data_IF_704602253241
#
_entry.id   IF_704602253241
#
_cell.length_a   1.000
_cell.length_b   1.000
_cell.length_c   1.000
_cell.angle_alpha   90.00
_cell.angle_beta   90.00
_cell.angle_gamma   90.00
#
_symmetry.space_group_name_H-M   'P 1'
#
loop_
_entity.id
_entity.type
_entity.pdbx_description
1 polymer ?
#
# COMPACT_ATOMS: atom_id res chain seq x y z
N UNK A 1 8.46 7.24 -0.58
CA UNK A 1 8.77 8.33 -0.14
C UNK A 1 7.72 9.40 -1.34
N UNK A 2 6.42 10.21 -0.97
CA UNK A 2 6.01 11.13 -1.96
C UNK A 2 6.58 12.60 -1.41
N UNK A 3 6.72 13.25 -2.02
CA UNK A 3 6.89 14.45 -2.21
C UNK A 3 5.61 15.81 -2.86
N UNK A 4 5.21 16.02 -1.67
CA UNK A 4 4.11 17.15 -2.35
C UNK A 4 4.57 18.58 -2.11
N UNK A 5 4.20 19.45 -2.95
CA UNK A 5 4.56 21.05 -2.90
C UNK A 5 3.12 21.38 -2.18
N UNK A 6 3.12 21.70 -0.89
CA UNK A 6 2.20 22.45 -0.37
C UNK A 6 2.43 23.97 -0.80
N UNK A 7 2.13 24.66 -1.46
CA UNK A 7 2.42 26.13 -1.57
C UNK A 7 1.35 26.83 -0.53
N UNK A 8 1.81 26.45 0.86
CA UNK A 8 1.25 27.94 2.57
C UNK A 8 2.70 28.72 2.09
N UNK A 9 2.67 29.75 1.70
CA UNK A 9 3.50 30.81 2.10
C UNK A 9 3.72 31.00 3.49
N UNK A 10 4.31 30.70 4.54
CA UNK A 10 5.02 31.34 5.67
C UNK A 10 5.32 32.92 5.24
N UNK A 11 5.27 34.03 6.62
CA UNK A 11 5.73 35.07 6.76
C UNK A 11 7.00 35.31 6.40
N UNK A 12 7.49 34.70 5.63
CA UNK A 12 8.98 34.68 5.74
C UNK A 12 9.42 33.91 4.27
N UNK A 13 8.46 33.72 3.37
CA UNK A 13 8.89 33.04 2.31
C UNK A 13 9.50 31.95 1.81
N UNK A 14 9.28 31.59 2.92
CA UNK A 14 9.66 29.66 2.72
C UNK A 14 8.83 28.93 2.10
N UNK A 15 8.96 27.75 1.18
CA UNK A 15 8.48 26.40 0.40
C UNK A 15 8.05 25.22 1.43
N UNK A 16 7.21 24.98 1.95
CA UNK A 16 7.41 23.68 3.14
C UNK A 16 6.99 23.00 1.72
N UNK A 17 7.61 21.62 1.91
CA UNK A 17 7.77 20.40 1.02
C UNK A 17 7.36 19.35 2.38
N UNK A 18 5.98 18.88 1.39
CA UNK A 18 5.38 17.73 2.76
C UNK A 18 5.76 16.63 2.19
N UNK A 19 6.48 15.84 3.05
CA UNK A 19 7.02 14.47 2.54
C UNK A 19 5.98 13.49 2.74
N UNK A 20 5.37 12.28 2.45
CA UNK A 20 4.72 11.54 2.73
C UNK A 20 5.20 10.22 2.65
N UNK A 21 5.03 9.30 3.17
CA UNK A 21 6.20 7.83 3.84
C UNK A 21 4.58 6.81 3.31
N UNK A 22 4.51 5.65 2.41
CA UNK A 22 4.05 4.63 1.89
C UNK A 22 5.01 3.44 1.97
N UNK A 23 4.20 2.34 1.48
CA UNK A 23 4.69 0.87 0.97
C UNK A 23 4.13 1.25 -0.21
N UNK A 24 5.07 -0.44 -0.98
CA UNK A 24 3.84 -0.74 -2.26
C UNK A 24 4.79 -2.80 -2.08
N UNK A 25 4.14 -3.08 -3.03
CA UNK A 25 4.87 -4.45 -2.98
C UNK A 25 5.36 -4.59 -4.83
N UNK A 26 6.41 -5.17 -5.13
CA UNK A 26 7.49 -5.64 -6.73
C UNK A 26 5.93 -6.63 -6.93
N UNK A 27 5.58 -6.18 -8.09
CA UNK A 27 4.81 -7.60 -9.30
C UNK A 27 5.12 -8.16 -10.02
N UNK A 28 6.34 -7.55 -10.49
CA UNK A 28 6.88 -7.80 -11.92
C UNK A 28 8.44 -7.87 -11.64
N UNK A 29 9.28 -8.64 -12.20
CA UNK A 29 11.19 -8.07 -12.60
C UNK A 29 11.12 -6.75 -13.16
N UNK A 30 10.66 -6.33 -13.95
CA UNK A 30 11.18 -5.42 -14.66
C UNK A 30 10.66 -3.95 -13.86
N UNK A 31 9.94 -3.88 -12.23
CA UNK A 31 9.97 -2.56 -12.10
C UNK A 31 8.56 -2.21 -11.88
N UNK A 32 7.53 -3.09 -11.89
CA UNK A 32 6.29 -2.66 -11.90
C UNK A 32 5.79 -2.76 -10.22
N UNK A 33 5.27 -1.97 -9.43
CA UNK A 33 4.45 -1.45 -7.95
C UNK A 33 3.52 -1.68 -7.69
N UNK A 34 2.50 -2.38 -7.27
CA UNK A 34 1.49 -1.95 -6.19
C UNK A 34 1.65 -0.84 -5.58
N UNK A 35 0.95 -0.33 -5.12
CA UNK A 35 0.57 0.68 -3.96
C UNK A 35 -0.64 1.12 -3.80
N UNK A 36 -1.23 1.77 -2.92
CA UNK A 36 -2.47 2.63 -2.50
C UNK A 36 -2.44 3.78 -3.26
N UNK A 37 -3.58 4.57 -4.09
CA UNK A 37 -3.62 5.60 -5.23
C UNK A 37 -3.32 6.68 -3.62
N UNK A 38 -4.00 6.82 -2.58
CA UNK A 38 -3.63 8.03 -1.76
C UNK A 38 -2.16 8.13 -1.18
N UNK A 39 -1.79 7.10 -1.41
CA UNK A 39 -0.13 7.63 -1.28
C UNK A 39 0.82 8.37 -2.00
N UNK A 40 0.59 8.04 -3.19
CA UNK A 40 0.81 8.76 -4.66
C UNK A 40 0.25 10.01 -4.63
N UNK A 41 -1.27 9.96 -4.64
CA UNK A 41 -1.66 11.18 -4.90
C UNK A 41 -1.77 12.47 -4.36
N UNK A 42 -1.08 13.51 -5.84
CA UNK A 42 -1.14 15.00 -5.72
C UNK A 42 0.16 14.84 -5.46
N UNK A 43 1.30 13.96 -5.49
CA UNK A 43 2.68 14.00 -5.43
C UNK A 43 3.02 14.82 -6.56
N UNK A 44 4.12 15.29 -6.42
CA UNK A 44 4.86 16.00 -7.33
C UNK A 44 6.16 15.28 -7.82
N UNK A 45 6.90 14.55 -7.11
CA UNK A 45 7.97 12.98 -7.76
C UNK A 45 7.33 12.06 -6.29
N UNK A 46 7.28 10.88 -7.01
CA UNK A 46 7.47 9.73 -6.31
C UNK A 46 8.64 9.09 -6.56
N UNK A 47 9.58 8.27 -5.39
CA UNK A 47 11.16 7.87 -5.30
C UNK A 47 10.28 6.16 -4.40
N UNK A 48 11.13 5.49 -4.71
CA UNK A 48 10.91 4.44 -4.42
C UNK A 48 12.11 3.69 -3.89
N UNK A 49 12.20 3.18 -2.80
CA UNK A 49 13.68 2.26 -1.84
C UNK A 49 13.35 1.03 -2.34
N UNK A 50 14.22 0.06 -2.55
CA UNK A 50 13.97 -0.92 -1.99
C UNK A 50 14.53 -1.61 -1.06
N UNK A 51 13.94 -2.86 -0.27
CA UNK A 51 14.50 -3.36 0.78
C UNK A 51 15.98 -3.82 0.64
N UNK A 52 16.43 -3.78 1.70
CA UNK A 52 18.25 -4.12 1.82
C UNK A 52 19.07 -3.23 0.65
N UNK A 53 18.68 -2.34 0.17
CA UNK A 53 19.19 -0.89 -0.52
C UNK A 53 19.13 -0.11 -0.20
N UNK A 54 20.07 1.12 -0.31
CA UNK A 54 20.25 2.56 0.08
C UNK A 54 19.72 3.23 -0.98
N UNK A 55 19.73 2.49 -2.23
CA UNK A 55 19.63 3.16 -3.48
C UNK A 55 18.18 3.61 -3.59
N UNK A 56 17.71 5.00 -3.71
CA UNK A 56 16.16 5.44 -4.70
C UNK A 56 16.15 5.70 -5.47
N UNK A 57 15.27 4.99 -6.10
CA UNK A 57 14.82 5.21 -7.48
C UNK A 57 13.76 6.04 -7.51
N UNK A 58 13.41 6.91 -8.95
CA UNK A 58 12.77 7.57 -9.54
C UNK A 58 11.47 6.79 -10.06
N UNK A 59 10.22 7.06 -9.59
CA UNK A 59 9.40 6.10 -9.94
C UNK A 59 8.36 6.70 -10.69
N UNK A 60 7.44 6.57 -11.50
CA UNK A 60 6.44 6.88 -12.74
C UNK A 60 5.17 6.20 -12.17
N UNK A 61 4.25 6.75 -12.27
CA UNK A 61 3.17 6.48 -11.82
C UNK A 61 2.05 5.98 -13.27
N UNK A 62 2.32 5.22 -13.39
CA UNK A 62 1.64 4.38 -15.07
C UNK A 62 0.00 4.45 -15.15
N UNK A 63 -0.50 3.75 -13.12
CA UNK A 63 -2.22 4.21 -13.53
C UNK A 63 -2.33 4.96 -11.81
N UNK A 64 -3.82 4.91 -11.93
CA UNK A 64 -4.08 4.91 -10.98
C UNK A 64 -5.87 4.74 -11.02
N UNK A 65 -6.20 4.16 -9.51
CA UNK A 65 -7.79 4.57 -9.68
C UNK A 65 -8.37 5.25 -8.63
N UNK A 66 -9.00 6.05 -7.96
CA UNK A 66 -9.55 6.43 -7.06
C UNK A 66 -10.87 5.71 -6.25
N UNK A 67 -11.39 4.30 -7.07
CA UNK A 67 -12.52 4.19 -6.37
C UNK A 67 -11.91 3.11 -5.73
N UNK A 68 -11.17 1.99 -6.39
CA UNK A 68 -10.27 1.10 -5.81
C UNK A 68 -8.97 1.54 -5.20
N UNK A 69 -8.75 2.74 -4.98
CA UNK A 69 -7.35 3.06 -4.16
C UNK A 69 -6.62 2.75 -4.10
N UNK A 70 -5.54 2.12 -5.72
CA UNK A 70 -5.14 1.23 -6.39
C UNK A 70 -3.91 2.21 -7.19
N UNK A 71 -3.26 2.40 -7.07
CA UNK A 71 -1.88 2.58 -8.06
C UNK A 71 -0.80 1.50 -8.45
N UNK A 72 -0.69 2.07 -9.92
CA UNK A 72 0.57 0.70 -10.27
C UNK A 72 1.71 1.98 -10.56
N UNK A 73 2.91 1.58 -9.64
CA UNK A 73 3.98 2.63 -10.41
C UNK A 73 5.01 1.28 -11.17
N UNK A 74 6.31 2.76 -11.63
CA UNK A 74 6.96 1.79 -12.23
C UNK A 74 8.42 2.69 -12.27
N UNK A 75 9.54 1.41 -12.08
CA UNK A 75 10.68 1.77 -11.79
C UNK A 75 12.03 1.68 -12.86
N UNK A 76 12.81 1.95 -13.12
CA UNK A 76 14.26 1.52 -14.09
C UNK A 76 15.37 0.62 -13.01
N UNK A 77 14.01 -1.04 -12.87
CA UNK A 77 15.25 -1.25 -12.35
C UNK A 77 14.53 -2.96 -12.69
N UNK A 78 15.88 -4.07 -13.01
CA UNK A 78 15.84 -5.35 -13.51
C UNK A 78 16.34 -6.72 -12.07
N UNK A 79 15.63 -7.63 -12.60
CA UNK A 79 15.93 -8.32 -12.04
C UNK A 79 15.52 -8.81 -10.30
N UNK A 80 14.36 -8.09 -10.52
CA UNK A 80 13.30 -8.02 -8.70
C UNK A 80 13.26 -9.45 -8.46
N UNK A 81 12.58 -9.54 -7.49
CA UNK A 81 11.79 -10.69 -7.17
C UNK A 81 10.53 -10.25 -7.09
N UNK A 82 9.48 -11.05 -7.65
CA UNK A 82 7.94 -10.50 -7.70
C UNK A 82 7.55 -10.79 -6.43
N UNK A 83 6.16 -10.57 -6.06
CA UNK A 83 5.53 -11.43 -4.95
C UNK A 83 4.57 -12.23 -5.74
N UNK A 84 4.30 -13.13 -5.35
CA UNK A 84 3.84 -14.15 -5.90
C UNK A 84 2.09 -14.06 -5.51
N UNK A 85 1.55 -13.97 -6.50
CA UNK A 85 -0.01 -12.92 -6.42
C UNK A 85 -0.90 -14.89 -6.04
N UNK A 86 -1.95 -14.44 -4.66
CA UNK A 86 -2.79 -15.40 -4.74
C UNK A 86 -3.84 -14.99 -4.69
N UNK A 87 -4.97 -15.78 -4.50
CA UNK A 87 -6.05 -16.10 -4.76
C UNK A 87 -7.35 -15.43 -3.48
N UNK A 88 -7.46 -14.16 -3.28
CA UNK A 88 -8.56 -13.47 -2.09
C UNK A 88 -10.03 -13.91 -2.50
N UNK A 89 -10.40 -14.68 -3.26
CA UNK A 89 -11.70 -15.24 -3.36
C UNK A 89 -11.81 -16.29 -2.46
N UNK A 90 -10.29 -17.28 -2.24
CA UNK A 90 -10.20 -18.84 -1.63
C UNK A 90 -10.34 -18.37 -0.45
N UNK A 91 -10.12 -17.10 0.21
CA UNK A 91 -9.73 -16.98 1.69
C UNK A 91 -10.83 -17.24 2.58
N UNK A 92 -10.52 -17.64 3.81
CA UNK A 92 -11.40 -18.29 4.65
C UNK A 92 -10.69 -17.45 5.87
N UNK A 93 -12.35 -17.02 7.00
CA UNK A 93 -11.75 -16.31 8.17
C UNK A 93 -10.83 -17.35 9.12
N UNK A 94 -9.74 -16.68 9.82
CA UNK A 94 -9.04 -17.33 10.57
C UNK A 94 -7.81 -18.21 10.07
N UNK A 95 -7.88 -17.88 8.91
CA UNK A 95 -6.59 -17.53 8.14
C UNK A 95 -5.47 -16.85 8.55
N UNK A 96 -3.85 -17.36 8.60
CA UNK A 96 -3.06 -16.36 8.93
C UNK A 96 -3.07 -14.89 8.08
N UNK A 97 -2.65 -14.08 8.37
CA UNK A 97 -2.54 -13.13 7.68
C UNK A 97 -1.08 -12.08 7.80
N UNK A 98 -0.48 -11.91 7.11
CA UNK A 98 1.12 -11.05 7.48
C UNK A 98 1.27 -9.70 6.50
N UNK A 99 0.93 -8.84 7.41
CA UNK A 99 1.17 -7.34 7.23
C UNK A 99 2.78 -7.30 6.74
N UNK A 100 2.82 -6.59 5.26
CA UNK A 100 4.75 -6.39 5.39
C UNK A 100 4.74 -4.68 4.82
N UNK A 101 5.24 -3.47 5.36
CA UNK A 101 5.21 -2.04 5.17
C UNK A 101 6.71 -1.45 5.60
N UNK A 102 6.42 -0.62 5.35
CA UNK A 102 7.44 0.35 6.12
C UNK A 102 6.87 1.85 6.31
N UNK A 103 6.50 1.01 7.92
CA UNK A 103 5.86 2.40 8.42
C UNK A 103 7.08 3.71 8.61
N UNK A 104 6.45 4.95 8.76
CA UNK A 104 7.26 5.90 8.88
C UNK A 104 8.40 5.97 8.01
N UNK A 105 8.44 5.67 6.58
CA UNK A 105 9.50 5.48 6.01
C UNK A 105 11.08 5.52 6.54
N UNK A 106 10.80 4.74 7.77
CA UNK A 106 12.61 4.53 8.05
C UNK A 106 12.43 3.33 9.13
N UNK A 107 11.51 2.40 9.35
CA UNK A 107 11.41 1.06 9.26
C UNK A 107 10.83 0.59 8.79
N UNK A 108 12.13 -0.02 7.68
CA UNK A 108 11.92 -1.01 6.44
C UNK A 108 12.15 -1.87 7.17
N UNK A 109 10.75 -2.79 6.45
CA UNK A 109 10.29 -4.21 6.76
C UNK A 109 9.99 -4.69 7.95
N UNK A 110 8.94 -4.01 8.56
CA UNK A 110 8.04 -3.74 9.20
C UNK A 110 7.10 -5.51 8.92
N UNK A 111 7.38 -6.16 9.77
CA UNK A 111 6.05 -7.42 9.76
C UNK A 111 5.06 -7.19 10.72
N UNK A 112 4.41 -7.32 10.56
CA UNK A 112 3.15 -7.97 11.65
C UNK A 112 2.23 -8.85 10.98
N UNK A 113 1.85 -9.88 12.21
CA UNK A 113 1.03 -11.18 11.94
C UNK A 113 -0.33 -10.62 12.43
N UNK A 114 -1.36 -11.64 12.08
CA UNK A 114 -3.00 -11.73 12.47
C UNK A 114 -3.43 -12.76 12.06
N UNK A 115 -4.68 -12.48 11.61
CA UNK A 115 -5.62 -13.43 10.94
C UNK A 115 -6.53 -12.87 10.37
N UNK A 116 -6.89 -13.34 9.02
CA UNK A 116 -8.06 -12.54 8.15
C UNK A 116 -9.45 -12.87 9.29
N UNK A 117 -9.85 -11.37 9.67
CA UNK A 117 -10.90 -11.16 10.47
C UNK A 117 -11.98 -11.13 10.37
N UNK A 118 -12.03 -10.73 9.20
CA UNK A 118 -13.93 -10.73 8.26
C UNK A 118 -13.28 -10.94 6.95
N UNK A 119 -14.15 -11.32 5.90
CA UNK A 119 -14.29 -11.08 4.59
C UNK A 119 -15.52 -10.04 4.06
N UNK A 120 -15.23 -9.72 2.73
CA UNK A 120 -16.38 -8.62 2.31
C UNK A 120 -16.78 -7.82 3.10
N UNK A 121 -15.83 -7.18 3.89
CA UNK A 121 -16.19 -5.75 4.71
C UNK A 121 -16.59 -4.50 3.80
N UNK A 122 -17.60 -3.70 4.17
CA UNK A 122 -17.99 -3.02 3.26
C UNK A 122 -18.02 -1.25 4.12
N UNK A 123 -16.83 -1.14 3.46
CA UNK A 123 -16.06 0.48 4.72
C UNK A 123 -16.21 1.51 3.74
N UNK A 124 -16.67 2.20 4.50
CA UNK A 124 -16.48 3.94 3.87
C UNK A 124 -14.97 4.79 3.99
N UNK A 125 -14.06 4.42 2.56
CA UNK A 125 -12.87 5.21 3.03
C UNK A 125 -12.95 6.03 2.05
N UNK A 126 -12.96 7.49 2.36
CA UNK A 126 -12.61 9.10 1.99
C UNK A 126 -14.02 9.10 0.93
N UNK A 127 -15.31 8.97 1.68
CA UNK A 127 -16.54 8.87 0.80
C UNK A 127 -16.10 7.89 -0.48
N UNK A 128 -15.46 6.76 -0.37
CA UNK A 128 -15.43 5.82 -1.70
C UNK A 128 -16.28 4.79 -0.53
N UNK A 129 -16.98 3.55 -1.15
CA UNK A 129 -17.43 2.66 -0.28
C UNK A 129 -17.00 1.05 -1.19
N UNK A 130 -15.96 0.61 -0.38
CA UNK A 130 -15.15 -0.64 -0.84
C UNK A 130 -15.47 -1.74 -0.14
N UNK A 131 -15.41 -2.87 -0.39
CA UNK A 131 -15.34 -4.53 -0.03
C UNK A 131 -13.74 -4.66 0.33
N UNK A 132 -14.11 -4.86 1.62
CA UNK A 132 -12.49 -4.93 2.07
C UNK A 132 -11.94 -6.22 2.63
N UNK A 133 -11.12 -6.70 3.07
CA UNK A 133 -10.09 -7.95 3.94
C UNK A 133 -10.17 -6.90 5.13
N UNK A 134 -10.83 -7.63 6.56
CA UNK A 134 -10.37 -7.33 7.58
C UNK A 134 -9.29 -8.19 8.38
N UNK A 135 -8.56 -7.91 8.71
CA UNK A 135 -7.42 -8.67 10.14
C UNK A 135 -7.05 -7.61 11.24
N UNK A 136 -6.71 -7.95 11.94
CA UNK A 136 -6.23 -7.92 13.27
C UNK A 136 -4.86 -7.85 13.58
N UNK A 137 -3.88 -7.95 12.36
CA UNK A 137 -2.63 -7.67 12.22
C UNK A 137 -2.77 -6.23 12.38
N UNK A 138 -1.30 -5.84 13.04
CA UNK A 138 -1.37 -3.88 13.37
C UNK A 138 -0.59 -3.26 11.93
N UNK A 139 -1.68 -2.48 12.02
CA UNK A 139 -1.95 -1.55 10.36
C UNK A 139 -1.33 -0.16 11.02
N UNK A 140 -0.55 0.07 10.92
CA UNK A 140 -0.36 1.87 10.73
C UNK A 140 -0.10 2.32 9.51
N UNK A 141 -0.29 4.35 9.73
CA UNK A 141 0.48 4.74 8.78
C UNK A 141 1.47 4.15 8.26
N UNK A 142 2.04 4.59 6.77
CA UNK A 142 3.14 3.74 6.49
C UNK A 142 3.23 2.85 5.88
N UNK A 143 2.31 1.41 6.74
CA UNK A 143 1.88 0.31 6.39
C UNK A 143 1.26 0.25 5.03
N UNK A 144 0.33 1.77 4.80
CA UNK A 144 -0.45 1.72 3.71
C UNK A 144 0.22 1.42 2.00
N UNK A 145 -0.40 0.60 1.21
CA UNK A 145 -0.08 0.50 0.01
C UNK A 145 0.79 -1.00 0.14
N UNK A 146 1.41 -1.21 1.37
CA UNK A 146 2.14 -2.72 1.37
C UNK A 146 1.33 -3.84 1.49
N UNK A 147 1.70 -4.88 1.49
CA UNK A 147 1.36 -6.30 1.06
C UNK A 147 1.14 -6.55 2.13
N UNK A 148 -0.30 -7.76 2.53
CA UNK A 148 -0.29 -8.60 3.14
C UNK A 148 -0.75 -10.31 2.55
N UNK A 149 -0.02 -10.57 3.47
CA UNK A 149 0.08 -12.14 2.57
C UNK A 149 -0.26 -13.43 3.86
N UNK A 150 -0.91 -14.70 2.69
CA UNK A 150 -0.86 -16.01 3.77
C UNK A 150 0.12 -16.51 4.04
N UNK A 151 -0.13 -17.56 4.42
CA UNK A 151 0.69 -18.83 5.39
C UNK A 151 1.92 -19.00 3.99
N UNK A 152 1.54 -19.45 2.94
CA UNK A 152 2.48 -19.95 1.76
C UNK A 152 2.96 -18.28 1.02
N UNK A 153 2.90 -17.31 1.59
CA UNK A 153 3.88 -16.35 1.34
C UNK A 153 3.01 -15.77 0.20
N UNK A 154 1.95 -15.77 -0.39
CA UNK A 154 1.04 -15.25 -1.38
C UNK A 154 0.39 -14.09 -1.04
N UNK A 155 0.42 -13.13 -1.81
CA UNK A 155 0.09 -12.30 -1.72
C UNK A 155 -1.51 -11.94 -2.05
N UNK A 156 -1.87 -11.39 -0.77
CA UNK A 156 -3.84 -11.60 -0.71
C UNK A 156 -4.43 -10.29 -0.61
N UNK A 157 -3.34 -9.25 -0.29
CA UNK A 157 -4.21 -8.15 -0.21
C UNK A 157 -3.39 -7.14 -0.30
N UNK A 158 -3.78 -5.74 -0.79
CA UNK A 158 -3.01 -4.35 -0.24
C UNK A 158 -3.69 -3.56 0.87
N UNK A 159 -2.88 -3.35 1.57
CA UNK A 159 -3.24 -2.62 2.68
C UNK A 159 -3.72 -1.17 2.60
N UNK A 160 -4.60 -0.88 3.26
CA UNK A 160 -4.83 0.33 3.64
C UNK A 160 -5.21 1.26 4.80
N UNK A 161 -4.44 1.35 5.35
CA UNK A 161 -4.57 2.22 6.48
C UNK A 161 -5.19 3.89 6.86
N UNK A 162 -6.02 3.65 5.48
CA UNK A 162 -7.01 5.21 5.61
C UNK A 162 -8.22 4.83 6.35
N UNK A 163 -8.55 3.69 6.36
CA UNK A 163 -10.26 3.48 7.15
C UNK A 163 -10.30 4.36 8.33
N UNK A 164 -11.41 4.75 8.32
CA UNK A 164 -12.29 5.15 9.62
C UNK A 164 -12.08 4.65 10.91
N UNK A 165 -11.33 3.58 10.71
CA UNK A 165 -11.33 2.29 11.88
C UNK A 165 -9.89 2.40 12.40
N UNK A 166 -9.15 3.09 11.57
CA UNK A 166 -7.36 2.85 11.35
C UNK A 166 -6.67 3.16 12.78
N UNK A 167 -7.45 3.56 13.78
CA UNK A 167 -7.26 4.09 15.10
C UNK A 167 -7.45 3.20 15.76
N UNK A 168 -8.61 2.07 15.57
CA UNK A 168 -9.43 1.14 16.27
C UNK A 168 -8.35 -0.10 16.37
N UNK A 169 -7.82 -0.07 17.71
CA UNK A 169 -6.75 -1.38 17.89
C UNK A 169 -7.65 -2.92 17.83
N UNK A 170 -7.14 -3.74 16.89
CA UNK A 170 -7.19 -4.81 16.60
C UNK A 170 -7.91 -5.02 15.02
N UNK A 171 -8.31 -3.52 14.63
CA UNK A 171 -9.13 -3.75 12.96
C UNK A 171 -8.09 -2.87 12.29
N UNK A 172 -7.58 -3.59 11.22
CA UNK A 172 -6.89 -3.47 9.93
C UNK A 172 -7.62 -3.79 8.94
N UNK A 173 -7.56 -3.11 7.80
CA UNK A 173 -8.10 -3.46 6.32
C UNK A 173 -6.95 -3.38 5.60
N UNK A 174 -7.37 -4.22 4.28
CA UNK A 174 -6.61 -4.91 3.38
C UNK A 174 -7.97 -4.77 1.77
N UNK A 175 -7.02 -4.22 0.39
CA UNK A 175 -8.00 -4.27 -0.53
C UNK A 175 -7.78 -5.63 -0.99
N UNK A 176 -8.65 -6.60 -1.26
CA UNK A 176 -8.51 -7.64 -2.14
C UNK A 176 -7.67 -7.98 -3.22
N UNK A 177 -6.87 -8.61 -3.66
CA UNK A 177 -5.40 -8.68 -4.56
C UNK A 177 -6.60 -8.95 -5.85
N UNK A 178 -7.34 -9.81 -5.78
CA UNK A 178 -8.44 -9.89 -6.90
C UNK A 178 -9.13 -8.65 -7.38
N UNK A 179 -9.45 -7.99 -6.57
CA UNK A 179 -9.92 -6.30 -6.83
C UNK A 179 -8.64 -5.47 -7.57
N UNK A 180 -7.60 -5.97 -6.58
CA UNK A 180 -6.80 -4.85 -6.88
C UNK A 180 -5.70 -4.67 -8.29
N UNK A 181 -5.80 -6.35 -8.67
CA UNK A 181 -5.20 -6.78 -10.17
C UNK A 181 -5.84 -6.34 -10.95
N UNK A 182 -7.28 -6.43 -10.98
CA UNK A 182 -7.86 -5.93 -12.32
C UNK A 182 -7.82 -4.60 -12.28
N UNK A 183 -8.06 -3.86 -11.50
CA UNK A 183 -7.64 -2.43 -11.55
C UNK A 183 -6.42 -1.52 -12.37
N UNK A 184 -5.25 -2.58 -11.70
CA UNK A 184 -3.74 -2.50 -12.21
C UNK A 184 -3.75 -2.77 -13.72
N UNK A 185 -4.97 -3.79 -14.25
CA UNK A 185 -4.43 -4.65 -15.36
C UNK A 185 -5.38 -3.67 -16.55
N UNK A 186 -6.33 -3.10 -15.80
CA UNK A 186 -7.35 -2.31 -16.79
C UNK A 186 -6.27 -0.97 -17.34
#
# INVERSE_FOLDING_TARGET
>A
TTEQMSSSQTWFGGYYVQSGAGSGVIISQDGYILTCAHVVNGATSVKVQLNGSDESYDATVVGQDSTSDIAVLKIDATGLTPAVIGDSDALAVGEVAVAVGNPLGTLSNTVTDGIVSALNRQVTVQNNDMTLIQTDASISPGNSGGGLFNANGELIGIVNAKSSYSEAEGIGFAIPINTAWRSASS
#
